data_IF_359991639083
#
_entry.id   IF_359991639083
#
_cell.length_a   1.000
_cell.length_b   1.000
_cell.length_c   1.000
_cell.angle_alpha   90.00
_cell.angle_beta   90.00
_cell.angle_gamma   90.00
#
_symmetry.space_group_name_H-M   'P 1'
#
loop_
_entity.id
_entity.type
_entity.pdbx_description
1 polymer ?
#
# COMPACT_ATOMS: atom_id res chain seq x y z
N UNK A 1 11.48 16.17 12.61
CA UNK A 1 9.89 15.59 12.38
C UNK A 1 8.72 15.74 13.32
N UNK A 2 9.02 15.30 14.21
CA UNK A 2 7.81 15.49 15.73
C UNK A 2 7.08 16.62 15.40
N UNK A 3 7.70 17.75 15.51
CA UNK A 3 7.13 19.19 15.90
C UNK A 3 6.11 19.52 14.80
N UNK A 4 6.72 19.29 13.02
CA UNK A 4 6.10 19.45 12.08
C UNK A 4 4.79 18.63 11.79
N UNK A 5 4.83 17.35 12.35
CA UNK A 5 3.41 16.79 12.75
C UNK A 5 2.03 17.22 13.49
N UNK A 6 2.97 16.99 14.90
CA UNK A 6 2.11 17.57 15.83
C UNK A 6 1.66 19.32 15.52
N UNK A 7 2.31 20.41 15.07
CA UNK A 7 1.95 21.45 14.31
C UNK A 7 0.91 21.38 13.26
N UNK A 8 0.82 20.85 12.45
CA UNK A 8 0.48 20.94 10.87
C UNK A 8 -0.22 19.75 10.28
N UNK A 9 0.13 17.70 10.47
CA UNK A 9 -0.67 17.12 10.16
C UNK A 9 -2.04 16.92 11.10
N UNK A 10 -2.68 17.36 11.33
CA UNK A 10 -3.57 17.29 12.34
C UNK A 10 -4.07 15.71 12.42
N UNK A 11 -5.17 14.53 11.84
CA UNK A 11 -5.33 13.20 12.35
C UNK A 11 -4.45 12.90 11.94
N UNK A 12 -3.37 13.23 10.59
CA UNK A 12 -2.40 12.24 9.85
C UNK A 12 -1.36 11.98 10.55
N UNK A 13 -1.17 12.67 11.44
CA UNK A 13 -0.01 12.85 12.41
C UNK A 13 0.28 11.33 13.30
N UNK A 14 -0.75 10.39 13.12
CA UNK A 14 -0.51 8.79 13.82
C UNK A 14 -0.35 7.96 13.04
N UNK A 15 -0.30 8.07 11.53
CA UNK A 15 0.07 7.28 10.84
C UNK A 15 1.60 7.59 10.93
N UNK A 16 2.30 9.15 10.88
CA UNK A 16 3.85 9.26 10.73
C UNK A 16 4.20 8.63 12.08
N UNK A 17 3.09 8.61 13.11
CA UNK A 17 3.88 7.69 14.82
C UNK A 17 3.67 6.54 14.41
N UNK A 18 2.31 5.51 13.45
CA UNK A 18 2.79 4.11 13.43
C UNK A 18 3.81 3.65 12.88
N UNK A 19 4.20 4.96 11.80
CA UNK A 19 5.41 4.46 10.83
C UNK A 19 6.88 4.55 11.63
N UNK A 20 6.83 5.59 12.36
CA UNK A 20 7.89 5.80 13.49
C UNK A 20 7.61 5.98 14.83
N UNK A 21 7.31 4.67 15.23
CA UNK A 21 7.39 4.26 16.89
C UNK A 21 8.44 5.36 17.87
N UNK A 22 9.40 5.16 17.63
CA UNK A 22 10.47 5.92 18.08
C UNK A 22 10.29 7.55 18.33
N UNK A 23 9.59 8.40 17.21
CA UNK A 23 9.22 9.15 17.22
C UNK A 23 8.40 9.72 17.81
N UNK A 24 7.57 8.60 18.52
CA UNK A 24 6.04 8.87 19.32
C UNK A 24 6.32 8.88 20.70
N UNK A 25 7.48 8.35 21.12
CA UNK A 25 8.29 8.50 22.61
C UNK A 25 8.80 10.25 22.72
N UNK A 26 9.22 11.32 21.70
CA UNK A 26 9.58 12.74 21.76
C UNK A 26 8.15 13.22 22.00
N UNK A 27 6.91 12.74 21.60
CA UNK A 27 6.18 14.08 21.32
C UNK A 27 5.90 14.94 22.92
N UNK A 28 6.00 14.07 24.11
CA UNK A 28 5.97 14.58 25.25
C UNK A 28 7.13 15.95 25.54
N UNK A 29 8.14 15.33 25.10
CA UNK A 29 9.45 15.88 25.31
C UNK A 29 10.09 17.75 24.76
N UNK A 30 8.49 17.86 23.51
CA UNK A 30 8.82 18.76 22.87
C UNK A 30 7.76 19.87 23.23
N UNK A 31 8.22 21.46 23.77
CA UNK A 31 6.89 21.91 23.63
C UNK A 31 6.46 22.42 22.29
N UNK A 32 5.66 22.57 22.09
CA UNK A 32 4.88 23.01 20.71
C UNK A 32 3.82 23.91 20.73
N UNK A 33 3.58 24.34 21.96
CA UNK A 33 2.24 25.36 22.25
C UNK A 33 2.40 26.94 21.36
N UNK A 34 3.56 27.57 21.72
CA UNK A 34 3.59 28.87 20.87
C UNK A 34 3.24 28.59 19.61
N UNK A 35 3.94 27.28 18.81
CA UNK A 35 3.27 27.28 17.17
C UNK A 35 2.43 26.74 17.38
N UNK A 36 1.26 25.88 17.72
CA UNK A 36 0.21 25.63 17.28
C UNK A 36 -1.10 27.19 17.67
N UNK A 37 -0.16 27.55 18.61
CA UNK A 37 -0.87 29.38 18.76
C UNK A 37 -0.43 30.08 17.60
N UNK A 38 0.80 30.28 16.87
CA UNK A 38 0.91 30.76 15.82
C UNK A 38 -0.05 30.66 14.69
N UNK A 39 -0.37 28.77 14.39
CA UNK A 39 -1.20 28.50 13.22
C UNK A 39 -2.62 28.67 13.50
N UNK A 40 -3.20 28.62 14.86
CA UNK A 40 -4.12 29.67 15.44
C UNK A 40 -4.42 30.90 14.67
N UNK A 41 -3.75 31.86 15.22
CA UNK A 41 -4.00 33.45 15.01
C UNK A 41 -3.63 33.77 13.57
N UNK A 42 -2.60 32.74 12.73
CA UNK A 42 -2.96 33.06 11.19
C UNK A 42 -4.12 32.10 10.50
N UNK A 43 -4.90 31.54 11.35
CA UNK A 43 -6.25 31.18 10.64
C UNK A 43 -6.01 30.32 9.37
N UNK A 44 -4.61 29.47 9.45
CA UNK A 44 -4.66 28.22 8.62
C UNK A 44 -4.91 27.28 8.37
N UNK A 45 -5.23 26.92 6.97
CA UNK A 45 -5.95 25.82 6.47
C UNK A 45 -5.22 24.53 7.54
N UNK A 46 -6.30 23.44 7.19
CA UNK A 46 -6.33 21.80 7.58
C UNK A 46 -5.25 21.59 6.74
N UNK A 47 -4.72 20.47 7.16
CA UNK A 47 -3.98 19.70 6.50
C UNK A 47 -4.58 18.56 5.59
N UNK A 48 -5.98 18.26 5.92
CA UNK A 48 -6.66 18.14 4.75
C UNK A 48 -7.09 18.71 3.56
N UNK A 49 -7.21 20.24 4.21
CA UNK A 49 -7.25 20.99 2.70
C UNK A 49 -5.70 21.12 1.96
N UNK A 50 -4.83 20.98 2.81
CA UNK A 50 -3.36 20.83 1.95
C UNK A 50 -3.72 19.53 1.29
N UNK A 51 -3.82 18.28 1.28
CA UNK A 51 -3.83 17.13 0.84
C UNK A 51 -4.90 17.38 -0.64
N UNK A 52 -6.07 17.60 -0.14
CA UNK A 52 -7.21 18.17 -1.70
C UNK A 52 -6.85 19.03 -2.18
N UNK A 53 -5.98 19.87 -1.79
CA UNK A 53 -5.97 21.63 -2.94
C UNK A 53 -4.04 21.84 -3.26
N UNK A 54 -3.65 21.52 -2.91
CA UNK A 54 -1.85 21.50 -2.67
C UNK A 54 -1.04 20.36 -3.24
N UNK A 55 -1.67 19.03 -2.49
CA UNK A 55 -0.59 17.89 -2.92
C UNK A 55 -1.75 16.90 -3.07
N UNK A 56 -2.03 17.47 -4.33
CA UNK A 56 -3.01 16.02 -4.78
C UNK A 56 -3.05 14.64 -4.88
N UNK A 57 -1.67 14.49 -5.50
CA UNK A 57 -1.08 13.58 -5.67
C UNK A 57 -0.37 12.10 -5.01
N UNK A 58 -0.98 12.64 -3.31
CA UNK A 58 -0.38 11.76 -2.25
C UNK A 58 -0.48 10.37 -2.11
N UNK A 59 0.42 10.27 -1.04
CA UNK A 59 -0.17 8.42 -0.33
C UNK A 59 -0.28 8.87 0.76
N UNK A 60 -1.08 9.35 1.52
CA UNK A 60 -1.69 9.45 2.73
C UNK A 60 -3.18 8.75 2.77
N UNK A 61 -3.60 7.83 3.45
CA UNK A 61 -4.92 7.65 3.25
C UNK A 61 -5.83 8.76 3.75
N UNK A 62 -7.04 8.46 2.66
CA UNK A 62 -8.22 9.49 2.94
C UNK A 62 -9.52 9.06 3.33
N UNK A 63 -10.45 9.65 4.00
CA UNK A 63 -11.78 8.83 4.48
C UNK A 63 -11.75 7.79 3.38
N UNK A 64 -12.24 6.77 3.43
CA UNK A 64 -13.03 5.48 3.25
C UNK A 64 -12.00 4.83 2.44
N UNK A 65 -10.76 5.05 1.90
CA UNK A 65 -9.90 4.42 1.86
C UNK A 65 -9.13 3.01 2.93
N UNK A 66 -8.73 2.27 2.28
CA UNK A 66 -8.27 1.13 2.65
C UNK A 66 -6.39 1.28 3.21
N UNK A 67 -5.86 1.33 4.13
CA UNK A 67 -4.32 1.38 4.67
C UNK A 67 -4.02 0.18 5.40
N UNK A 68 -3.27 -0.48 4.54
CA UNK A 68 -2.13 -1.88 5.55
C UNK A 68 -2.07 -2.35 4.60
N UNK A 69 -1.50 -4.05 4.83
CA UNK A 69 -1.39 -4.83 3.92
C UNK A 69 -1.42 -5.88 3.70
N UNK A 70 -1.15 -6.33 2.14
CA UNK A 70 -1.96 -6.75 1.11
C UNK A 70 -1.28 -8.34 1.31
N UNK A 71 -1.80 -9.03 1.21
CA UNK A 71 -1.37 -11.00 2.10
C UNK A 71 -2.34 -11.42 1.31
N UNK A 72 -1.18 -12.51 1.03
CA UNK A 72 -1.57 -14.22 0.50
C UNK A 72 -1.83 -15.66 1.33
N UNK A 73 -2.92 -15.75 2.07
CA UNK A 73 -2.89 -17.01 2.98
C UNK A 73 -2.47 -18.16 2.48
N UNK A 74 -0.80 -18.38 2.57
CA UNK A 74 -0.19 -19.35 2.50
C UNK A 74 -1.21 -20.21 3.12
N UNK A 75 -1.03 -21.45 2.76
CA UNK A 75 -2.10 -22.87 3.87
C UNK A 75 -1.63 -22.57 5.39
N UNK A 76 -2.57 -22.32 6.24
CA UNK A 76 -1.97 -22.41 7.38
C UNK A 76 -1.59 -23.64 7.96
N UNK A 77 -0.69 -23.55 7.61
CA UNK A 77 0.14 -25.14 8.48
C UNK A 77 0.70 -24.42 9.77
N UNK A 78 0.56 -24.95 10.73
CA UNK A 78 1.17 -24.19 12.20
C UNK A 78 2.49 -23.99 11.76
N UNK A 79 2.92 -22.79 11.77
CA UNK A 79 4.40 -22.55 11.88
C UNK A 79 4.71 -21.66 11.03
N UNK A 80 3.66 -22.06 9.69
CA UNK A 80 4.23 -20.24 8.63
C UNK A 80 3.63 -19.33 8.83
N UNK A 81 4.18 -18.19 8.34
CA UNK A 81 3.79 -16.78 8.06
C UNK A 81 3.03 -16.68 6.70
N UNK A 82 1.86 -15.88 6.66
CA UNK A 82 1.83 -15.03 5.42
C UNK A 82 2.80 -14.72 4.62
N UNK A 83 2.64 -14.69 3.36
CA UNK A 83 3.37 -13.66 2.52
C UNK A 83 2.85 -12.21 1.96
N UNK A 84 3.44 -11.38 2.35
CA UNK A 84 2.93 -9.84 1.79
C UNK A 84 3.42 -9.67 0.66
N UNK A 85 2.51 -8.08 0.13
CA UNK A 85 2.99 -7.80 -0.95
C UNK A 85 3.79 -6.75 -1.16
N UNK A 86 5.36 -6.47 -1.76
CA UNK A 86 6.22 -5.44 -1.16
C UNK A 86 6.81 -4.77 -2.01
N UNK A 87 6.91 -3.72 -2.00
CA UNK A 87 7.34 -2.54 -3.04
C UNK A 87 8.72 -2.03 -2.69
N UNK A 88 9.42 -2.19 -2.96
CA UNK A 88 11.03 -1.97 -2.95
C UNK A 88 11.51 -0.92 -4.46
N UNK A 89 11.83 0.04 -3.67
CA UNK A 89 12.94 0.87 -4.74
C UNK A 89 13.99 0.01 -4.85
N UNK A 90 14.39 -0.05 -6.11
CA UNK A 90 15.17 -0.77 -7.03
C UNK A 90 16.69 -0.23 -6.78
N UNK A 91 17.87 -0.46 -7.13
CA UNK A 91 18.84 0.02 -6.95
C UNK A 91 19.23 1.72 -7.17
N UNK A 92 19.62 2.24 -6.30
CA UNK A 92 20.08 3.80 -6.22
C UNK A 92 20.81 4.02 -8.03
N UNK A 93 19.60 5.26 -8.42
CA UNK A 93 19.68 5.56 -10.02
C UNK A 93 19.20 5.06 -10.54
N UNK A 94 18.91 3.84 -10.80
CA UNK A 94 17.75 2.81 -11.51
C UNK A 94 16.59 3.33 -10.86
N UNK A 95 15.63 4.08 -12.02
CA UNK A 95 13.82 4.25 -11.43
C UNK A 95 12.97 3.06 -11.82
N UNK A 96 13.59 2.14 -11.09
CA UNK A 96 13.14 0.60 -11.18
C UNK A 96 12.60 0.69 -9.81
N UNK A 97 11.15 0.02 -9.50
CA UNK A 97 10.72 -0.97 -8.17
C UNK A 97 10.62 -1.89 -8.50
N UNK A 98 11.04 -3.00 -7.33
CA UNK A 98 10.88 -4.42 -7.52
C UNK A 98 9.90 -4.53 -6.56
N UNK A 99 8.36 -5.71 -7.76
CA UNK A 99 7.39 -6.16 -6.64
C UNK A 99 7.74 -7.40 -6.71
N UNK A 100 7.75 -7.84 -4.99
CA UNK A 100 7.75 -9.29 -4.69
C UNK A 100 7.10 -9.58 -3.30
N UNK A 101 6.94 -10.97 -3.05
CA UNK A 101 6.25 -11.43 -2.54
C UNK A 101 7.26 -12.37 -1.30
N UNK A 102 7.69 -11.23 -0.10
CA UNK A 102 8.12 -12.28 0.91
C UNK A 102 7.58 -12.64 1.98
N UNK A 103 7.99 -13.25 2.96
CA UNK A 103 6.58 -13.60 4.57
C UNK A 103 7.11 -12.02 5.38
N UNK A 104 5.28 -11.80 5.82
CA UNK A 104 5.17 -9.98 6.43
C UNK A 104 6.52 -10.28 7.44
N UNK A 105 6.87 -9.38 7.28
CA UNK A 105 7.42 -8.75 8.67
C UNK A 105 6.48 -8.19 10.07
N UNK A 106 7.12 -8.45 11.27
CA UNK A 106 6.38 -8.28 12.85
C UNK A 106 6.41 -6.79 12.38
N UNK A 107 7.75 -5.70 12.19
CA UNK A 107 7.58 -4.71 12.54
C UNK A 107 6.85 -3.46 11.67
N UNK A 108 7.33 -2.29 11.40
CA UNK A 108 6.64 -1.41 10.90
C UNK A 108 7.53 -1.19 9.22
N UNK A 109 7.28 -2.25 8.57
CA UNK A 109 8.26 -1.93 7.54
C UNK A 109 7.07 -1.43 5.98
N UNK A 110 7.64 -0.21 5.99
CA UNK A 110 6.67 0.57 5.21
C UNK A 110 6.89 0.16 3.54
N UNK A 111 7.40 -0.58 2.73
CA UNK A 111 7.60 -1.09 1.79
C UNK A 111 6.25 -1.75 1.14
N UNK A 112 5.96 -2.34 2.96
CA UNK A 112 4.99 -3.80 3.06
C UNK A 112 3.04 -3.02 2.90
N UNK A 113 3.37 -1.43 3.27
CA UNK A 113 1.74 -0.61 3.45
C UNK A 113 1.88 -0.02 1.84
N UNK A 114 0.31 -0.41 1.65
CA UNK A 114 -0.22 -0.41 0.37
C UNK A 114 -1.67 0.80 0.84
N UNK A 115 -2.26 1.60 -0.14
CA UNK A 115 -3.39 2.83 0.57
C UNK A 115 -4.51 1.67 -1.20
N UNK A 116 -5.34 1.43 -1.07
CA UNK A 116 -6.80 0.74 -1.46
C UNK A 116 -7.33 2.03 -1.41
N UNK A 117 -7.36 2.79 -2.48
CA UNK A 117 -8.39 4.56 -2.89
C UNK A 117 -9.93 3.86 -2.92
N UNK A 118 -10.47 4.45 -2.86
CA UNK A 118 -11.93 4.61 -3.32
C UNK A 118 -12.55 4.54 -4.50
N UNK A 119 -11.35 4.71 -5.75
CA UNK A 119 -11.77 5.03 -6.79
C UNK A 119 -10.99 3.54 -7.43
N UNK A 120 -10.60 2.84 -6.40
CA UNK A 120 -9.88 1.57 -6.91
C UNK A 120 -8.72 1.05 -7.37
N UNK A 121 -7.63 1.64 -7.04
CA UNK A 121 -6.25 2.06 -7.12
C UNK A 121 -5.34 1.53 -6.00
N UNK A 122 -4.45 0.74 -6.38
CA UNK A 122 -3.70 0.06 -5.08
C UNK A 122 -2.12 1.52 -5.47
N UNK A 123 -1.72 1.79 -4.36
CA UNK A 123 -0.95 2.92 -4.06
C UNK A 123 0.06 2.32 -3.06
N UNK A 124 1.45 2.26 -3.44
CA UNK A 124 2.69 2.32 -2.32
C UNK A 124 3.45 3.67 -2.85
N UNK A 125 4.38 3.72 -1.61
CA UNK A 125 5.32 4.81 -1.97
C UNK A 125 5.84 5.04 -2.80
N UNK A 126 6.70 6.21 -2.44
CA UNK A 126 6.97 6.88 -4.07
C UNK A 126 6.11 7.11 -5.31
N UNK A 127 4.78 7.27 -5.26
CA UNK A 127 4.10 7.62 -6.17
C UNK A 127 3.85 6.30 -7.39
N UNK A 128 4.13 4.98 -6.93
CA UNK A 128 3.62 3.79 -7.67
C UNK A 128 2.82 2.84 -7.11
N UNK A 129 1.77 3.00 -8.53
CA UNK A 129 0.37 2.35 -8.23
C UNK A 129 0.79 1.00 -9.17
N UNK A 130 -0.12 0.08 -8.48
CA UNK A 130 -0.11 -1.72 -8.85
C UNK A 130 -0.71 -1.26 -10.47
N UNK A 131 -0.26 -1.99 -11.40
CA UNK A 131 -1.06 -1.78 -12.81
C UNK A 131 -0.78 -3.39 -13.52
N UNK A 132 -1.64 -3.79 -14.22
CA UNK A 132 -1.62 -5.09 -15.19
C UNK A 132 -1.58 -4.74 -16.66
N UNK A 133 -0.53 -4.72 -17.51
CA UNK A 133 -0.59 -4.65 -19.00
C UNK A 133 -0.34 -5.86 -19.73
N UNK A 134 -1.09 -5.94 -20.82
CA UNK A 134 -0.55 -7.12 -21.69
C UNK A 134 0.74 -7.04 -21.82
N UNK A 135 1.59 -8.17 -22.22
CA UNK A 135 2.70 -8.51 -23.30
C UNK A 135 2.87 -8.26 -24.15
N UNK A 136 3.86 -8.03 -24.62
CA UNK A 136 3.83 -7.83 -26.12
C UNK A 136 4.47 -9.01 -26.73
N UNK A 137 3.77 -9.23 -28.02
CA UNK A 137 3.60 -10.57 -28.45
C UNK A 137 2.54 -11.47 -28.36
N UNK A 138 2.07 -11.08 -27.19
CA UNK A 138 0.94 -12.22 -26.78
C UNK A 138 -0.64 -11.35 -26.39
N UNK A 139 -1.78 -11.63 -27.38
CA UNK A 139 -2.60 -11.39 -26.83
C UNK A 139 -3.60 -11.29 -25.50
N UNK A 140 -3.11 -12.36 -24.68
CA UNK A 140 -4.00 -13.27 -23.97
C UNK A 140 -2.74 -13.13 -22.42
N UNK A 141 -1.92 -12.81 -22.59
CA UNK A 141 -0.91 -12.51 -21.33
C UNK A 141 -1.24 -11.18 -20.73
N UNK A 142 -1.34 -11.67 -19.33
CA UNK A 142 -0.81 -10.00 -18.72
C UNK A 142 0.08 -10.12 -17.62
N UNK A 143 1.38 -8.87 -17.59
CA UNK A 143 1.91 -8.93 -16.52
C UNK A 143 1.33 -7.57 -15.46
N UNK A 144 2.09 -8.13 -14.31
CA UNK A 144 1.87 -6.81 -13.24
C UNK A 144 3.11 -6.13 -12.62
N UNK A 145 3.29 -5.23 -12.69
CA UNK A 145 3.85 -4.48 -12.45
C UNK A 145 3.98 -3.41 -11.71
N UNK A 146 4.49 -2.62 -10.94
CA UNK A 146 4.70 -1.38 -10.55
C UNK A 146 4.89 0.05 -11.26
N UNK A 147 4.13 1.02 -11.71
CA UNK A 147 4.36 2.45 -12.36
C UNK A 147 3.94 3.42 -11.85
N UNK A 148 4.41 4.62 -12.23
CA UNK A 148 4.16 6.27 -11.70
C UNK A 148 2.11 6.13 -11.86
N UNK A 149 1.82 6.23 -10.67
CA UNK A 149 -0.01 6.36 -10.63
C UNK A 149 0.48 7.85 -11.75
N UNK A 150 -0.66 7.25 -12.71
CA UNK A 150 -0.84 8.68 -13.62
C UNK A 150 -2.36 8.27 -14.31
N UNK A 151 -3.31 7.74 -13.62
CA UNK A 151 -4.95 7.57 -13.62
C UNK A 151 -5.52 6.67 -14.95
N UNK A 152 -4.73 5.74 -15.42
CA UNK A 152 -5.14 4.85 -16.51
C UNK A 152 -5.75 3.80 -15.96
N UNK A 153 -6.30 3.20 -17.06
CA UNK A 153 -7.46 1.79 -16.74
C UNK A 153 -6.89 0.71 -16.57
N UNK A 154 -5.16 0.58 -16.91
CA UNK A 154 -4.46 -0.60 -16.12
C UNK A 154 -4.39 -0.61 -14.84
N UNK A 155 -4.12 0.79 -13.87
CA UNK A 155 -4.41 0.41 -12.77
C UNK A 155 -5.54 0.60 -11.51
N UNK A 156 -6.43 0.44 -12.47
CA UNK A 156 -7.93 -0.23 -11.58
C UNK A 156 -7.99 -1.09 -10.84
N UNK A 157 -8.66 -2.04 -9.95
CA UNK A 157 -8.72 -3.10 -9.31
C UNK A 157 -9.91 -2.81 -8.16
N UNK A 158 -10.71 -3.93 -8.64
CA UNK A 158 -12.22 -3.48 -7.76
C UNK A 158 -11.80 -5.13 -6.65
N UNK A 159 -11.91 -4.56 -5.44
CA UNK A 159 -11.93 -5.52 -4.31
C UNK A 159 -13.25 -6.35 -3.57
N UNK A 160 -13.41 -7.40 -3.92
CA UNK A 160 -14.43 -8.43 -3.64
C UNK A 160 -14.22 -8.75 -1.78
N UNK A 161 -14.76 -7.99 -0.98
CA UNK A 161 -14.72 -8.68 0.35
C UNK A 161 -14.96 -9.69 0.70
N UNK A 162 -16.37 -10.17 0.54
CA UNK A 162 -16.57 -11.90 0.29
C UNK A 162 -16.01 -12.58 -0.37
N UNK A 163 -15.46 -12.62 -0.92
CA UNK A 163 -14.18 -13.28 -1.71
C UNK A 163 -12.57 -13.65 -1.44
N UNK A 164 -12.73 -12.08 -0.75
CA UNK A 164 -11.09 -11.52 -0.38
C UNK A 164 -10.50 -11.23 -1.95
N UNK A 165 -10.85 -11.13 -2.89
CA UNK A 165 -10.19 -10.98 -3.86
C UNK A 165 -10.04 -9.78 -4.54
N UNK A 166 -8.36 -9.38 -5.36
CA UNK A 166 -8.53 -8.00 -6.34
C UNK A 166 -8.78 -8.64 -7.90
N UNK A 167 -9.74 -7.96 -8.13
CA UNK A 167 -10.23 -8.39 -9.77
C UNK A 167 -9.34 -7.10 -10.50
N UNK A 168 -8.29 -6.83 -11.53
CA UNK A 168 -8.33 -6.27 -11.87
C UNK A 168 -9.07 -5.71 -13.37
N UNK A 169 -9.64 -4.51 -13.40
CA UNK A 169 -10.96 -3.98 -14.14
C UNK A 169 -10.69 -4.29 -15.46
N UNK A 170 -9.60 -4.17 -16.18
CA UNK A 170 -9.22 -4.12 -17.78
C UNK A 170 -9.13 -5.50 -18.53
N UNK A 171 -8.42 -6.39 -17.59
CA UNK A 171 -8.19 -7.82 -17.98
C UNK A 171 -9.24 -8.60 -17.56
N UNK A 172 -9.71 -8.47 -16.73
CA UNK A 172 -10.96 -9.37 -15.64
C UNK A 172 -10.48 -10.43 -15.16
N UNK A 173 -9.10 -10.37 -14.90
CA UNK A 173 -8.52 -11.13 -14.17
C UNK A 173 -8.37 -10.69 -12.57
N UNK A 174 -8.04 -11.95 -11.73
CA UNK A 174 -8.20 -11.59 -10.16
C UNK A 174 -6.38 -11.75 -10.14
N UNK A 175 -5.83 -10.99 -9.31
CA UNK A 175 -4.20 -11.08 -8.64
C UNK A 175 -4.03 -12.66 -7.61
N UNK A 176 -3.47 -13.41 -8.14
CA UNK A 176 -3.22 -15.02 -7.70
C UNK A 176 -1.29 -14.76 -7.14
N UNK A 177 -0.84 -15.45 -6.46
CA UNK A 177 0.29 -15.97 -6.01
C UNK A 177 0.84 -17.16 -6.78
N UNK A 178 1.58 -17.10 -7.36
CA UNK A 178 2.49 -18.61 -7.90
C UNK A 178 2.75 -19.90 -7.38
N UNK A 179 2.18 -20.82 -6.97
CA UNK A 179 2.75 -21.68 -6.45
C UNK A 179 4.10 -21.88 -5.76
N UNK A 180 4.43 -21.94 -4.91
CA UNK A 180 5.88 -22.45 -3.87
C UNK A 180 6.12 -22.98 -4.32
N UNK A 181 7.07 -23.87 -5.30
CA UNK A 181 7.37 -24.89 -5.67
C UNK A 181 8.28 -25.02 -5.19
N UNK A 182 8.67 -26.10 -4.65
CA UNK A 182 9.63 -26.47 -3.45
C UNK A 182 11.21 -26.16 -4.48
N UNK A 183 11.70 -25.05 -4.91
CA UNK A 183 13.19 -25.67 -5.23
C UNK A 183 14.11 -24.28 -5.52
N UNK A 184 15.25 -23.96 -4.95
CA UNK A 184 16.07 -22.61 -4.99
C UNK A 184 15.83 -21.56 -4.20
N UNK A 185 16.65 -20.74 -3.57
CA UNK A 185 16.64 -19.39 -2.31
C UNK A 185 16.03 -18.51 -3.23
N UNK A 186 15.31 -18.07 -3.98
CA UNK A 186 15.06 -16.84 -4.69
C UNK A 186 13.56 -16.66 -4.87
N UNK A 187 12.66 -17.58 -4.01
CA UNK A 187 10.88 -17.02 -4.22
C UNK A 187 10.91 -16.04 -3.31
N UNK A 188 10.65 -14.93 -4.28
CA UNK A 188 10.56 -13.70 -4.17
C UNK A 188 9.40 -13.24 -5.46
N UNK A 189 9.17 -14.47 -6.07
CA UNK A 189 8.09 -13.86 -7.70
C UNK A 189 6.96 -12.86 -7.30
N UNK A 190 6.83 -12.16 -7.98
CA UNK A 190 5.65 -11.11 -8.61
C UNK A 190 4.92 -11.88 -8.50
N UNK A 191 3.48 -11.21 -7.89
CA UNK A 191 1.76 -11.95 -8.28
C UNK A 191 1.77 -11.81 -9.62
N UNK A 192 1.09 -12.37 -9.84
CA UNK A 192 0.60 -13.01 -11.07
C UNK A 192 -1.06 -12.81 -11.32
N UNK A 193 -1.85 -12.95 -12.30
CA UNK A 193 -2.81 -12.72 -13.08
C UNK A 193 -3.68 -14.09 -13.75
N UNK A 194 -4.63 -14.63 -12.95
CA UNK A 194 -5.66 -15.66 -13.17
C UNK A 194 -6.92 -15.56 -13.53
N UNK A 195 -8.02 -16.92 -13.51
CA UNK A 195 -9.47 -16.80 -13.26
C UNK A 195 -9.46 -16.37 -12.39
N UNK A 196 -10.63 -16.05 -11.89
CA UNK A 196 -11.31 -15.31 -10.95
C UNK A 196 -12.04 -16.93 -10.00
N UNK A 197 -11.54 -17.66 -9.69
CA UNK A 197 -12.13 -18.50 -9.08
C UNK A 197 -13.04 -18.38 -7.35
N UNK A 198 -14.13 -19.57 -7.10
CA UNK A 198 -14.72 -19.73 -5.58
C UNK A 198 -13.88 -20.10 -4.83
N UNK A 199 -12.92 -20.95 -4.98
CA UNK A 199 -11.92 -21.35 -4.27
C UNK A 199 -10.60 -21.36 -4.73
N UNK A 200 -9.61 -21.14 -4.00
CA UNK A 200 -8.21 -21.35 -4.26
C UNK A 200 -7.53 -20.40 -3.13
N UNK A 201 -6.58 -21.37 -2.46
CA UNK A 201 -5.65 -21.12 -1.34
C UNK A 201 -4.52 -19.66 -2.00
N UNK A 202 -4.57 -19.02 -3.33
CA UNK A 202 -3.44 -18.49 -3.71
C UNK A 202 -3.84 -16.82 -4.27
N UNK A 203 -4.83 -16.75 -3.89
CA UNK A 203 -5.84 -15.37 -3.84
C UNK A 203 -5.58 -14.48 -2.57
N UNK A 204 -5.58 -12.71 -2.85
CA UNK A 204 -5.58 -11.81 -2.37
C UNK A 204 -6.30 -11.45 -1.00
N UNK A 205 -6.01 -11.44 0.11
CA UNK A 205 -6.98 -11.02 1.19
C UNK A 205 -6.72 -9.36 1.06
N UNK A 206 -6.87 -8.36 1.81
CA UNK A 206 -6.62 -7.38 2.62
C UNK A 206 -6.51 -7.49 4.11
N UNK A 207 -5.46 -7.39 4.59
CA UNK A 207 -5.49 -7.60 6.30
C UNK A 207 -5.93 -5.89 6.93
N UNK A 208 -6.53 -6.02 7.46
CA UNK A 208 -6.60 -4.75 8.47
C UNK A 208 -5.31 -4.47 9.30
N UNK A 209 -4.54 -3.65 9.53
CA UNK A 209 -3.98 -3.44 10.40
C UNK A 209 -4.88 -2.70 10.88
N UNK A 210 -5.53 -2.57 11.84
CA UNK A 210 -6.23 -1.60 12.81
C UNK A 210 -6.50 -0.30 12.27
N UNK A 211 -7.66 -0.75 11.92
CA UNK A 211 -9.20 0.56 11.66
C UNK A 211 -8.38 2.24 12.17
N UNK A 212 -7.43 2.80 10.73
CA UNK A 212 -7.74 4.03 10.51
C UNK A 212 -8.97 4.77 10.22
N UNK A 213 -9.70 4.23 11.46
CA UNK A 213 -10.39 5.34 11.51
C UNK A 213 -10.22 6.96 11.47
N UNK A 214 -10.23 7.45 10.02
CA UNK A 214 -9.92 8.84 10.09
C UNK A 214 -11.04 9.59 9.98
#
# INVERSE_FOLDING_TARGET
>A
MVRVAEVWMDEWKFLFYKLAPQSAKLRNKVDMSERMELRRRLQCKSFRWYLENVFTDHHFPMDGDFFGRIFFPSEITIGYKPYCMVSRPGEPGTKTHRLTMPPCTLGFDHWQFWIYTTDGRLKSDEHMCLSATQIIHTSSEWTVQLKECAGYDIEHWDYNRRLRTFKHRKSGLCLTQRGVEMETQDELSPPTLSDCGRRIEEQVGLYLLLSILL
#
